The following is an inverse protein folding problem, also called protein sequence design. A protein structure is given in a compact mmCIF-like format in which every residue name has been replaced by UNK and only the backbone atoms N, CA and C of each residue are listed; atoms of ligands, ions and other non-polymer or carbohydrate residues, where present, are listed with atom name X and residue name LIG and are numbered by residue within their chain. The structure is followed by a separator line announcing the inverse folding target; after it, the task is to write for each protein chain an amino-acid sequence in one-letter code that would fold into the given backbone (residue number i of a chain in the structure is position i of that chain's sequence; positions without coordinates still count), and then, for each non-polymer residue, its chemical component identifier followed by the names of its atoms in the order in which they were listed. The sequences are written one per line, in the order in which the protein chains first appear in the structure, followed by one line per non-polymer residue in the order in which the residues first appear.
data_IF_066141144311
#
_entry.id   IF_066141144311
#
_cell.length_a   1.000
_cell.length_b   1.000
_cell.length_c   1.000
_cell.angle_alpha   90.00
_cell.angle_beta   90.00
_cell.angle_gamma   90.00
#
_symmetry.space_group_name_H-M   'P 1'
#
loop_
_entity.id
_entity.type
_entity.pdbx_description
1 polymer ?
#
# COMPACT_ATOMS: atom_id res chain seq x y z
N UNK A 1 -41.16 60.05 3.41
CA UNK A 1 -40.94 60.40 1.76
C UNK A 1 -39.49 60.25 1.95
N UNK A 2 -39.39 59.56 0.71
CA UNK A 2 -37.81 59.55 -0.17
C UNK A 2 -36.64 60.12 0.40
N UNK A 3 -35.43 59.62 0.33
CA UNK A 3 -34.28 59.44 -0.70
C UNK A 3 -33.18 60.35 -0.18
N UNK A 4 -32.28 60.33 -0.15
CA UNK A 4 -31.23 58.75 -0.42
C UNK A 4 -29.61 59.70 -1.01
N UNK A 5 -28.41 59.02 -0.03
CA UNK A 5 -26.97 58.66 -0.32
C UNK A 5 -26.31 60.39 -0.83
N UNK A 6 -25.11 60.35 -0.75
CA UNK A 6 -23.70 59.70 -0.69
C UNK A 6 -22.58 60.15 0.35
N UNK A 7 -21.37 59.79 0.92
CA UNK A 7 -20.77 59.15 -0.42
C UNK A 7 -19.40 58.81 1.02
N UNK A 8 -19.24 57.48 0.46
CA UNK A 8 -17.58 56.24 0.38
C UNK A 8 -16.65 57.10 1.19
N UNK A 9 -15.63 56.24 1.30
CA UNK A 9 -15.32 54.95 1.03
C UNK A 9 -14.88 53.64 2.13
N UNK A 10 -15.15 52.75 2.23
CA UNK A 10 -14.64 51.46 2.92
C UNK A 10 -13.29 50.82 2.61
N UNK A 11 -12.64 50.83 3.66
CA UNK A 11 -10.87 50.30 3.59
C UNK A 11 -10.50 48.75 3.37
N UNK A 12 -10.30 48.05 2.79
CA UNK A 12 -10.52 46.98 2.50
C UNK A 12 -9.89 45.89 3.57
N UNK A 13 -10.63 44.50 3.77
CA UNK A 13 -10.13 43.62 5.13
C UNK A 13 -8.71 42.89 5.06
N UNK A 14 -8.38 42.89 5.88
CA UNK A 14 -6.58 42.26 6.26
C UNK A 14 -7.08 41.29 7.05
N UNK A 15 -6.58 40.34 5.82
CA UNK A 15 -6.92 38.56 5.94
C UNK A 15 -5.44 37.99 7.15
N UNK A 16 -5.46 37.29 8.08
CA UNK A 16 -5.11 36.80 8.77
C UNK A 16 -3.78 35.77 8.47
N UNK A 17 -2.30 36.16 8.81
CA UNK A 17 -1.54 35.18 8.28
C UNK A 17 -1.50 33.69 8.84
N UNK A 18 -2.01 32.52 8.33
CA UNK A 18 -2.05 31.39 8.51
C UNK A 18 -0.30 30.74 9.13
N UNK A 19 -0.32 31.07 10.75
CA UNK A 19 1.23 30.72 10.88
C UNK A 19 1.66 29.18 10.35
N UNK A 20 2.65 28.53 10.02
CA UNK A 20 2.69 27.08 9.64
C UNK A 20 3.24 26.80 10.82
N UNK A 21 2.73 25.91 11.35
CA UNK A 21 2.56 24.74 12.37
C UNK A 21 3.96 24.00 11.63
N UNK A 22 4.64 24.10 12.33
CA UNK A 22 5.54 22.73 11.75
C UNK A 22 5.81 21.43 12.23
N UNK A 23 4.71 21.33 11.37
CA UNK A 23 5.21 19.52 11.59
C UNK A 23 6.50 18.86 12.10
N UNK A 24 6.69 18.94 13.73
CA UNK A 24 7.72 17.82 14.05
C UNK A 24 7.23 16.77 13.32
N UNK A 25 8.36 15.75 12.52
CA UNK A 25 8.34 14.84 12.02
C UNK A 25 8.20 13.58 12.81
N UNK A 26 7.31 12.72 13.18
CA UNK A 26 7.33 11.81 13.86
C UNK A 26 8.60 11.03 13.63
N UNK A 27 9.48 10.65 13.81
CA UNK A 27 10.37 9.48 13.95
C UNK A 27 9.29 8.30 14.04
N UNK A 28 9.76 7.72 12.83
CA UNK A 28 9.03 5.99 13.39
C UNK A 28 9.63 5.25 14.17
N UNK A 29 8.48 4.81 15.19
CA UNK A 29 9.10 4.30 16.30
C UNK A 29 9.57 2.87 15.59
N UNK A 30 11.25 2.81 15.52
CA UNK A 30 11.96 1.37 15.71
C UNK A 30 10.79 0.28 16.58
N UNK A 31 10.37 -0.43 16.01
CA UNK A 31 9.50 -2.04 16.55
C UNK A 31 11.05 -2.72 17.49
N UNK A 32 11.03 -2.61 18.63
CA UNK A 32 12.21 -3.30 19.21
C UNK A 32 11.18 -4.74 19.30
N UNK A 33 12.11 -5.45 18.55
CA UNK A 33 10.65 -6.38 18.36
C UNK A 33 12.02 -7.98 18.96
N UNK A 34 11.26 -8.25 20.27
CA UNK A 34 11.48 -8.69 20.68
C UNK A 34 11.57 -10.08 20.41
N UNK A 35 12.34 -11.17 20.25
CA UNK A 35 12.63 -12.28 18.87
C UNK A 35 11.41 -12.58 18.65
N UNK A 36 11.06 -12.47 17.55
CA UNK A 36 9.49 -12.84 16.73
C UNK A 36 10.18 -14.71 16.77
N UNK A 37 9.53 -15.81 17.40
CA UNK A 37 10.23 -16.83 16.45
C UNK A 37 10.12 -17.05 14.84
N UNK A 38 9.27 -16.50 14.15
CA UNK A 38 8.88 -15.93 12.96
C UNK A 38 10.44 -14.82 12.24
N UNK A 39 11.68 -15.52 12.16
CA UNK A 39 12.61 -14.29 11.29
C UNK A 39 11.80 -14.28 9.92
N UNK A 40 12.87 -13.23 9.38
CA UNK A 40 12.05 -13.10 7.90
C UNK A 40 12.78 -14.53 7.12
N UNK A 41 13.59 -14.93 7.35
CA UNK A 41 14.26 -16.36 6.71
C UNK A 41 13.19 -17.59 6.74
N UNK A 42 12.47 -17.73 8.14
CA UNK A 42 11.71 -18.92 8.60
C UNK A 42 10.63 -18.30 7.61
N UNK A 43 10.07 -17.42 7.41
CA UNK A 43 8.65 -16.71 6.70
C UNK A 43 9.19 -17.29 5.22
N UNK A 44 10.23 -16.94 4.63
CA UNK A 44 10.54 -16.52 3.31
C UNK A 44 10.60 -18.49 2.68
N UNK A 45 11.11 -19.19 3.92
CA UNK A 45 11.14 -20.49 3.53
C UNK A 45 9.62 -21.28 3.63
N UNK A 46 8.65 -21.11 4.52
CA UNK A 46 7.17 -21.06 4.11
C UNK A 46 6.49 -21.00 3.10
N UNK A 47 6.86 -19.12 2.33
CA UNK A 47 6.32 -18.88 1.20
C UNK A 47 6.51 -19.69 0.09
N UNK A 48 7.94 -19.82 0.09
CA UNK A 48 8.72 -20.59 -0.86
C UNK A 48 7.53 -21.90 -1.22
N UNK A 49 7.66 -22.89 0.01
CA UNK A 49 6.71 -23.97 0.06
C UNK A 49 5.20 -24.01 -0.34
N UNK A 50 4.68 -22.99 0.04
CA UNK A 50 3.36 -22.63 0.15
C UNK A 50 2.88 -22.40 -1.44
N UNK A 51 4.26 -21.24 -2.21
CA UNK A 51 3.68 -21.08 -3.95
C UNK A 51 4.01 -22.21 -4.29
N UNK A 52 4.77 -23.21 -3.97
CA UNK A 52 5.35 -24.53 -4.78
C UNK A 52 4.46 -25.17 -4.33
N UNK A 53 3.82 -25.49 -3.67
CA UNK A 53 2.86 -26.25 -3.51
C UNK A 53 1.07 -26.40 -3.88
N UNK A 54 1.36 -24.76 -4.27
CA UNK A 54 -0.12 -24.03 -4.83
C UNK A 54 -0.05 -24.35 -6.31
N UNK A 55 1.25 -24.08 -6.28
CA UNK A 55 1.59 -24.22 -8.36
C UNK A 55 1.45 -26.09 -8.75
N UNK A 56 1.59 -26.48 -7.79
CA UNK A 56 1.23 -28.18 -8.22
C UNK A 56 0.31 -28.32 -8.04
N UNK A 57 -0.79 -27.82 -7.28
CA UNK A 57 -2.03 -28.55 -6.63
C UNK A 57 -3.20 -27.80 -7.13
N UNK A 58 -3.21 -26.65 -7.42
CA UNK A 58 -4.11 -25.27 -7.36
C UNK A 58 -5.22 -26.12 -8.53
N UNK A 59 -6.52 -25.74 -7.92
CA UNK A 59 -7.32 -26.02 -9.30
C UNK A 59 -7.32 -24.18 -9.73
N UNK A 60 -6.59 -24.56 -11.08
CA UNK A 60 -6.44 -23.34 -12.10
C UNK A 60 -7.79 -22.90 -12.60
N UNK A 61 -8.67 -23.92 -13.17
CA UNK A 61 -10.10 -22.97 -13.76
C UNK A 61 -10.91 -22.87 -12.36
N UNK A 62 -10.79 -23.04 -11.36
CA UNK A 62 -11.40 -22.44 -10.23
C UNK A 62 -11.40 -21.35 -9.97
N UNK A 63 -9.73 -20.83 -9.90
CA UNK A 63 -8.87 -19.97 -9.71
C UNK A 63 -9.01 -18.94 -10.57
N UNK A 64 -8.87 -19.15 -12.09
CA UNK A 64 -9.47 -18.64 -13.24
C UNK A 64 -10.68 -17.90 -12.81
N UNK A 65 -11.75 -18.30 -12.75
CA UNK A 65 -13.42 -17.93 -12.54
C UNK A 65 -13.24 -17.41 -11.80
N UNK A 66 -13.21 -17.54 -10.18
CA UNK A 66 -13.10 -16.17 -8.96
C UNK A 66 -12.27 -15.22 -9.10
N UNK A 67 -10.77 -15.02 -9.92
CA UNK A 67 -10.21 -13.93 -11.15
C UNK A 67 -10.84 -13.28 -11.93
N UNK A 68 -11.57 -13.78 -12.72
CA UNK A 68 -11.96 -13.22 -14.10
C UNK A 68 -10.77 -13.37 -14.85
N UNK A 69 -9.78 -14.00 -14.89
CA UNK A 69 -8.36 -14.39 -15.67
C UNK A 69 -8.35 -15.49 -16.02
N UNK A 70 -7.31 -15.88 -17.15
CA UNK A 70 -7.36 -17.00 -18.07
C UNK A 70 -6.45 -17.93 -16.91
N UNK A 71 -6.93 -18.94 -16.93
CA UNK A 71 -5.55 -19.87 -15.98
C UNK A 71 -4.03 -19.75 -16.24
N UNK A 72 -3.27 -19.70 -17.70
CA UNK A 72 -2.31 -18.99 -18.05
C UNK A 72 -1.89 -17.94 -17.28
N UNK A 73 -2.79 -16.71 -17.31
CA UNK A 73 -2.61 -15.88 -16.70
C UNK A 73 -2.52 -16.03 -15.10
N UNK A 74 -3.23 -16.83 -14.79
CA UNK A 74 -2.88 -17.41 -13.16
C UNK A 74 -1.57 -18.25 -12.68
N UNK A 75 -0.97 -18.91 -13.63
CA UNK A 75 -0.19 -19.71 -14.42
C UNK A 75 1.54 -19.10 -14.06
N UNK A 76 1.30 -17.78 -14.70
CA UNK A 76 2.03 -16.94 -14.80
C UNK A 76 2.60 -16.10 -13.44
N UNK A 77 1.66 -16.36 -12.78
CA UNK A 77 2.02 -15.49 -11.35
C UNK A 77 2.46 -15.97 -10.57
N UNK A 78 2.44 -16.88 -10.83
CA UNK A 78 3.26 -18.32 -9.54
C UNK A 78 4.68 -19.04 -10.50
N UNK A 79 4.78 -18.82 -12.03
CA UNK A 79 5.89 -19.27 -12.29
C UNK A 79 7.29 -18.79 -11.91
N UNK A 80 8.13 -19.61 -11.91
CA UNK A 80 9.21 -19.20 -11.32
C UNK A 80 10.46 -18.25 -12.13
N UNK A 81 11.22 -17.38 -11.30
CA UNK A 81 12.30 -17.08 -12.54
C UNK A 81 11.48 -15.34 -13.16
N UNK A 82 10.12 -15.31 -12.70
CA UNK A 82 9.30 -13.52 -13.69
C UNK A 82 9.27 -12.81 -12.88
N UNK A 83 8.92 -11.65 -13.11
CA UNK A 83 8.52 -10.65 -11.63
C UNK A 83 7.11 -10.42 -12.02
N UNK A 84 6.53 -10.90 -11.04
CA UNK A 84 5.38 -11.73 -10.41
C UNK A 84 4.86 -11.69 -9.05
N UNK A 85 4.00 -12.42 -8.66
CA UNK A 85 3.31 -12.75 -7.41
C UNK A 85 4.01 -13.19 -6.88
N UNK A 86 4.86 -14.06 -7.36
CA UNK A 86 5.72 -15.12 -6.50
C UNK A 86 7.20 -14.39 -6.23
N UNK A 87 7.71 -13.67 -7.16
CA UNK A 87 8.94 -12.47 -6.50
C UNK A 87 8.38 -11.43 -5.82
N UNK A 88 7.01 -10.88 -5.51
CA UNK A 88 6.79 -10.02 -4.93
C UNK A 88 6.37 -10.73 -3.24
N UNK A 89 6.27 -11.53 -3.30
CA UNK A 89 6.01 -12.21 -2.09
C UNK A 89 7.30 -12.98 -1.27
N UNK A 90 8.03 -13.61 -2.47
CA UNK A 90 9.97 -13.84 -2.01
C UNK A 90 10.55 -12.67 -1.23
N UNK A 91 10.12 -11.27 -2.20
CA UNK A 91 10.96 -10.11 -2.01
C UNK A 91 10.67 -9.47 -0.56
N UNK A 92 9.44 -9.71 -0.45
CA UNK A 92 8.70 -8.96 1.20
C UNK A 92 9.69 -10.06 2.15
N UNK A 93 9.85 -10.72 2.01
CA UNK A 93 11.06 -11.68 3.38
C UNK A 93 12.13 -11.99 3.12
N UNK A 94 12.54 -11.81 1.74
CA UNK A 94 14.10 -11.90 1.67
C UNK A 94 15.20 -10.60 2.32
N UNK A 95 14.51 -9.51 2.51
CA UNK A 95 15.06 -8.39 3.33
C UNK A 95 15.45 -7.67 4.76
#
# INVERSE_FOLDING_TARGET
MKRSLSDSPTPPPSTPKKSKAKNSAAQPATPTTTGSTWTNERKAVLARICIETAYKNMDWDKLAAETGMTEAQCKNQLTPGRNNLRKTVLDLFGK
#
